data_IF_482357253118
#
_entry.id   IF_482357253118
#
_cell.length_a   1.000
_cell.length_b   1.000
_cell.length_c   1.000
_cell.angle_alpha   90.00
_cell.angle_beta   90.00
_cell.angle_gamma   90.00
#
_symmetry.space_group_name_H-M   'P 1'
#
loop_
_entity.id
_entity.type
_entity.pdbx_description
1 polymer ?
#
# COMPACT_ATOMS: atom_id res chain seq x y z
N UNK A 1 -20.60 -0.65 -42.87
CA UNK A 1 -20.75 -0.65 -41.32
C UNK A 1 -20.21 -1.12 -40.55
N UNK A 2 -19.66 -2.63 -40.52
CA UNK A 2 -19.30 -3.19 -40.05
C UNK A 2 -18.11 -3.08 -39.35
N UNK A 3 -17.23 -2.67 -39.73
CA UNK A 3 -15.99 -2.28 -39.89
C UNK A 3 -15.63 -1.09 -39.18
N UNK A 4 -16.58 0.14 -38.95
CA UNK A 4 -16.73 0.84 -37.24
C UNK A 4 -17.16 0.64 -36.39
N UNK A 5 -18.20 -0.26 -36.17
CA UNK A 5 -18.12 -1.28 -34.98
C UNK A 5 -17.10 -1.52 -34.29
N UNK A 6 -16.24 -2.31 -35.28
CA UNK A 6 -15.23 -3.26 -34.38
C UNK A 6 -13.73 -2.22 -33.90
N UNK A 7 -13.39 -0.83 -34.74
CA UNK A 7 -12.69 -0.11 -34.05
C UNK A 7 -13.19 1.02 -32.72
N UNK A 8 -14.69 1.18 -33.19
CA UNK A 8 -15.33 1.54 -31.82
C UNK A 8 -15.01 0.84 -30.81
N UNK A 9 -15.25 -0.35 -30.65
CA UNK A 9 -15.30 -1.80 -29.75
C UNK A 9 -13.51 -2.13 -28.92
N UNK A 10 -12.84 -1.61 -30.00
CA UNK A 10 -11.31 -1.97 -29.84
C UNK A 10 -10.58 -0.55 -29.04
N UNK A 11 -11.45 0.68 -29.29
CA UNK A 11 -11.08 1.90 -28.47
C UNK A 11 -11.81 1.84 -27.56
N UNK A 12 -12.85 1.58 -26.89
CA UNK A 12 -13.30 1.56 -25.51
C UNK A 12 -12.90 0.45 -24.36
N UNK A 13 -12.30 -0.68 -25.43
CA UNK A 13 -11.38 -1.75 -24.34
C UNK A 13 -10.06 -1.24 -24.19
N UNK A 14 -9.35 -0.28 -25.33
CA UNK A 14 -8.29 0.70 -24.55
C UNK A 14 -8.06 2.17 -23.74
N UNK A 15 -9.46 2.12 -23.52
CA UNK A 15 -9.76 3.09 -22.33
C UNK A 15 -9.88 2.25 -21.39
N UNK A 16 -10.51 1.21 -21.16
CA UNK A 16 -10.86 0.58 -19.74
C UNK A 16 -9.73 -0.24 -19.01
N UNK A 17 -8.64 -1.07 -19.77
CA UNK A 17 -7.42 -1.00 -19.64
C UNK A 17 -6.61 -0.09 -18.87
N UNK A 18 -6.59 0.85 -18.76
CA UNK A 18 -5.66 2.16 -18.56
C UNK A 18 -6.47 2.74 -16.98
N UNK A 19 -7.27 2.87 -16.90
CA UNK A 19 -7.42 3.20 -15.64
C UNK A 19 -7.49 1.93 -14.40
N UNK A 20 -7.93 0.81 -15.00
CA UNK A 20 -7.75 -0.40 -14.56
C UNK A 20 -6.40 -0.90 -13.69
N UNK A 21 -5.27 -0.69 -14.37
CA UNK A 21 -3.99 -1.41 -13.88
C UNK A 21 -3.58 -0.20 -12.95
N UNK A 22 -4.16 1.12 -12.54
CA UNK A 22 -3.75 1.94 -11.54
C UNK A 22 -4.61 1.88 -10.01
N UNK A 23 -6.34 1.58 -11.20
CA UNK A 23 -7.28 1.61 -9.70
C UNK A 23 -6.75 -0.18 -8.64
N UNK A 24 -6.36 -1.25 -9.81
CA UNK A 24 -5.92 -2.28 -9.09
C UNK A 24 -4.66 -1.98 -8.69
N UNK A 25 -3.59 -1.83 -8.39
CA UNK A 25 -2.44 -1.21 -7.57
C UNK A 25 -2.26 -0.55 -6.33
N UNK A 26 -3.60 0.39 -6.68
CA UNK A 26 -3.97 1.18 -5.48
C UNK A 26 -4.86 0.25 -4.68
N UNK A 27 -5.98 -0.27 -5.17
CA UNK A 27 -6.65 -1.32 -4.33
C UNK A 27 -6.00 -2.02 -3.33
N UNK A 28 -4.87 -3.20 -4.09
CA UNK A 28 -4.39 -4.33 -4.31
C UNK A 28 -3.27 -3.78 -2.85
N UNK A 29 -2.78 -2.67 -3.04
CA UNK A 29 -1.39 -2.13 -2.60
C UNK A 29 -2.36 -1.54 -1.03
N UNK A 30 -3.25 -1.39 -0.79
CA UNK A 30 -3.61 -0.50 0.33
C UNK A 30 -4.63 -1.86 0.91
N UNK A 31 -5.30 -2.93 0.59
CA UNK A 31 -5.41 -3.76 1.25
C UNK A 31 -4.40 -4.74 1.93
N UNK A 32 -3.26 -5.28 1.24
CA UNK A 32 -2.12 -5.40 1.90
C UNK A 32 -1.41 -4.89 3.04
N UNK A 33 -1.43 -3.21 2.61
CA UNK A 33 -1.11 -2.70 3.68
C UNK A 33 -1.68 -2.34 4.81
N UNK A 34 -3.21 -2.22 4.74
CA UNK A 34 -4.22 -2.61 5.40
C UNK A 34 -4.13 -3.96 6.63
N UNK A 35 -3.62 -5.21 5.98
CA UNK A 35 -3.50 -6.31 6.54
C UNK A 35 -2.30 -6.13 7.54
N UNK A 36 -1.15 -5.86 7.05
CA UNK A 36 0.10 -5.60 7.17
C UNK A 36 -0.05 -5.35 8.78
N UNK A 37 -0.78 -3.88 8.51
CA UNK A 37 -1.14 -2.62 9.84
C UNK A 37 -1.81 -3.27 11.04
N UNK A 38 -3.16 -4.13 10.62
CA UNK A 38 -3.64 -4.89 11.72
C UNK A 38 -2.54 -6.29 12.24
N UNK A 39 -1.72 -6.99 11.54
CA UNK A 39 -0.96 -7.60 11.88
C UNK A 39 0.07 -7.37 12.88
N UNK A 40 0.51 -6.38 12.77
CA UNK A 40 1.46 -5.51 13.59
C UNK A 40 1.05 -4.88 14.54
N UNK A 41 -0.10 -4.49 14.62
CA UNK A 41 -0.95 -4.35 15.75
C UNK A 41 -1.14 -5.02 16.66
N UNK A 42 -1.61 -5.97 15.89
CA UNK A 42 -2.20 -7.95 16.78
C UNK A 42 -0.78 -8.26 17.66
N UNK A 43 0.53 -8.15 17.10
CA UNK A 43 1.47 -8.76 17.22
C UNK A 43 2.00 -8.04 18.81
N UNK A 44 1.93 -6.57 18.72
CA UNK A 44 2.27 -5.42 19.80
C UNK A 44 1.70 -5.67 20.80
N UNK A 45 0.22 -6.04 20.51
CA UNK A 45 -0.79 -6.86 21.83
C UNK A 45 -0.94 -7.86 22.73
N UNK A 46 -0.20 -8.79 21.96
CA UNK A 46 -0.06 -10.55 22.02
C UNK A 46 1.81 -10.48 22.70
N UNK A 47 2.71 -9.17 22.14
CA UNK A 47 3.88 -9.05 22.71
C UNK A 47 3.96 -8.64 23.82
N UNK A 48 2.62 -7.54 24.16
CA UNK A 48 2.93 -6.75 25.79
C UNK A 48 1.71 -7.27 26.54
N UNK A 49 1.39 -8.12 26.02
CA UNK A 49 0.65 -9.43 27.36
C UNK A 49 1.20 -10.59 27.53
N UNK A 50 2.52 -10.92 26.92
CA UNK A 50 3.58 -12.39 27.29
C UNK A 50 4.37 -11.85 27.56
N UNK A 51 5.66 -10.43 27.22
CA UNK A 51 6.26 -10.05 27.50
C UNK A 51 6.26 -9.42 28.77
N UNK A 52 5.54 -8.37 29.38
CA UNK A 52 5.44 -7.35 29.77
C UNK A 52 4.56 -6.88 30.72
N UNK A 53 3.69 -8.28 30.39
CA UNK A 53 2.12 -8.00 31.44
C UNK A 53 1.78 -6.61 31.84
N UNK A 54 1.79 -5.71 30.43
CA UNK A 54 1.02 -4.19 30.74
C UNK A 54 1.37 -3.62 29.17
N UNK A 55 0.42 -2.09 29.50
CA UNK A 55 0.90 -1.49 27.89
C UNK A 55 2.10 -1.12 27.55
N UNK A 56 2.10 -0.98 26.25
CA UNK A 56 3.85 -0.88 25.73
C UNK A 56 4.14 0.45 25.82
N UNK A 57 5.20 0.16 27.02
CA UNK A 57 6.17 1.90 27.21
C UNK A 57 6.80 1.65 25.69
N UNK A 58 6.02 2.83 24.85
CA UNK A 58 6.61 3.24 23.73
C UNK A 58 7.06 4.65 24.16
N UNK A 59 8.13 4.80 24.06
CA UNK A 59 8.55 6.27 23.92
C UNK A 59 7.93 7.33 22.96
N UNK A 60 8.23 8.73 22.93
CA UNK A 60 7.91 9.13 21.86
C UNK A 60 9.27 9.11 21.15
N UNK A 61 10.40 9.05 21.32
CA UNK A 61 11.20 8.99 20.48
C UNK A 61 11.58 7.53 19.67
N UNK A 62 10.49 6.78 19.95
CA UNK A 62 10.88 5.73 19.55
C UNK A 62 9.61 5.67 18.48
N UNK A 63 8.19 5.94 18.74
CA UNK A 63 7.25 6.42 17.38
C UNK A 63 7.70 7.62 16.61
N UNK A 64 8.78 7.97 16.41
CA UNK A 64 9.14 8.96 15.67
C UNK A 64 10.22 8.28 14.76
N UNK A 65 11.10 7.61 15.67
CA UNK A 65 12.37 6.87 14.59
C UNK A 65 11.63 5.73 13.65
N UNK A 66 10.52 5.34 13.78
CA UNK A 66 9.79 4.53 12.92
C UNK A 66 8.85 5.16 12.35
N UNK A 67 8.37 6.47 12.58
CA UNK A 67 7.61 7.59 11.13
C UNK A 67 9.07 8.05 10.13
N UNK A 68 9.41 8.38 10.76
CA UNK A 68 11.10 8.91 9.95
C UNK A 68 11.66 7.43 8.66
N UNK A 69 11.83 6.24 9.45
CA UNK A 69 12.12 5.39 9.05
C UNK A 69 10.92 5.17 7.89
N UNK A 70 9.72 4.94 8.23
CA UNK A 70 8.66 4.49 7.17
C UNK A 70 8.49 5.68 6.32
N UNK A 71 8.83 6.99 5.92
CA UNK A 71 8.99 7.95 5.43
C UNK A 71 9.70 7.79 4.05
N UNK A 72 11.39 7.31 4.56
CA UNK A 72 12.57 6.89 4.11
C UNK A 72 12.33 5.93 3.16
N UNK A 73 11.00 4.86 3.68
CA UNK A 73 11.17 3.74 2.72
C UNK A 73 10.14 4.50 1.73
N UNK A 74 9.17 5.26 1.93
CA UNK A 74 8.28 5.27 1.02
C UNK A 74 9.12 6.32 -0.28
N UNK A 75 9.26 7.14 0.40
CA UNK A 75 10.63 7.90 -0.77
C UNK A 75 11.28 6.79 -1.35
N UNK A 76 12.08 5.84 -0.64
CA UNK A 76 12.94 5.01 -1.92
C UNK A 76 11.97 4.29 -2.39
N UNK A 77 11.00 4.01 -2.29
CA UNK A 77 10.23 3.18 -3.04
C UNK A 77 9.25 4.17 -4.96
N UNK A 78 9.49 5.35 -4.16
CA UNK A 78 9.11 6.59 -5.38
C UNK A 78 10.22 6.68 -5.68
N UNK A 79 11.50 6.97 -5.34
CA UNK A 79 12.41 6.93 -6.41
C UNK A 79 12.68 6.02 -7.67
N UNK A 80 12.14 4.75 -7.15
CA UNK A 80 12.34 3.55 -7.98
C UNK A 80 11.68 4.14 -9.46
N UNK A 81 10.60 4.45 -9.50
CA UNK A 81 9.91 5.16 -10.24
C UNK A 81 10.17 5.82 -11.32
N UNK A 82 11.16 7.16 -10.61
CA UNK A 82 11.93 8.35 -11.02
C UNK A 82 12.69 8.09 -12.28
N UNK A 83 13.74 6.49 -11.88
CA UNK A 83 14.84 6.12 -12.81
C UNK A 83 14.18 5.68 -14.31
N UNK A 84 13.42 6.29 -14.58
CA UNK A 84 12.77 5.43 -15.81
C UNK A 84 12.92 6.48 -16.84
#
# INVERSE_FOLDING_TARGET
>A
MKRVDNRLNHEIASMEDREDWQMRVLVTGGLIGACVGLLTSWLLVRTSREVRGGPPAISTGDAIKVGVTTIGLVRAIAALGDRR
#
